data_IF_853771827787
#
_entry.id   IF_853771827787
#
_cell.length_a   1.000
_cell.length_b   1.000
_cell.length_c   1.000
_cell.angle_alpha   90.00
_cell.angle_beta   90.00
_cell.angle_gamma   90.00
#
_symmetry.space_group_name_H-M   'P 1'
#
loop_
_entity.id
_entity.type
_entity.pdbx_description
1 polymer ?
#
# COMPACT_ATOMS: atom_id res chain seq x y z
N UNK A 1 -7.59 -2.91 4.77
CA UNK A 1 -7.18 -3.26 3.09
C UNK A 1 -7.86 -1.97 2.65
N UNK A 2 -7.00 -1.22 1.56
CA UNK A 2 -7.08 -0.52 1.34
C UNK A 2 -8.18 -0.55 0.15
N UNK A 3 -9.66 0.05 -0.29
CA UNK A 3 -11.02 -0.39 -0.65
C UNK A 3 -10.99 1.14 -1.01
N UNK A 4 -10.18 1.38 -2.54
CA UNK A 4 -10.01 2.56 -3.09
C UNK A 4 -9.28 2.09 -4.49
N UNK A 5 -10.01 1.98 -5.41
CA UNK A 5 -10.07 1.94 -6.52
C UNK A 5 -8.46 1.71 -7.08
N UNK A 6 -8.25 3.63 -7.14
CA UNK A 6 -7.43 4.28 -7.59
C UNK A 6 -6.73 4.51 -6.72
N UNK A 7 -6.47 4.21 -5.79
CA UNK A 7 -5.21 3.59 -4.90
C UNK A 7 -4.46 2.49 -4.90
N UNK A 8 -5.51 1.31 -5.45
CA UNK A 8 -4.79 0.24 -6.04
C UNK A 8 -3.94 0.15 -7.72
N UNK A 9 -4.60 0.49 -8.42
CA UNK A 9 -4.08 1.03 -9.36
C UNK A 9 -2.97 2.13 -9.11
N UNK A 10 -2.72 3.01 -8.43
CA UNK A 10 -1.73 3.92 -8.13
C UNK A 10 -0.42 2.78 -7.53
N UNK A 11 -0.47 1.95 -6.86
CA UNK A 11 0.19 0.76 -6.22
C UNK A 11 0.74 0.01 -7.45
N UNK A 12 -0.34 -0.44 -7.96
CA UNK A 12 -0.12 -1.73 -9.26
C UNK A 12 1.04 -0.82 -10.02
N UNK A 13 0.24 0.02 -10.79
CA UNK A 13 1.63 0.88 -11.72
C UNK A 13 3.32 1.10 -11.12
N UNK A 14 2.61 1.89 -10.05
CA UNK A 14 3.97 2.15 -8.87
C UNK A 14 4.91 1.00 -9.14
N UNK A 15 4.00 -0.20 -9.07
CA UNK A 15 5.22 -1.16 -8.58
C UNK A 15 5.71 -1.74 -9.65
N UNK A 16 5.19 -1.36 -10.70
CA UNK A 16 5.67 -1.55 -12.06
C UNK A 16 7.08 -0.48 -12.17
N UNK A 17 6.50 0.81 -11.85
CA UNK A 17 7.39 1.92 -11.94
C UNK A 17 8.80 1.50 -11.45
N UNK A 18 8.70 0.69 -10.52
CA UNK A 18 9.87 0.19 -9.45
C UNK A 18 10.56 -0.55 -9.62
N UNK A 19 9.89 -1.64 -10.94
CA UNK A 19 10.65 -2.70 -11.47
C UNK A 19 11.28 -1.86 -12.54
N UNK A 20 11.03 -1.33 -13.05
CA UNK A 20 11.40 -0.87 -13.97
C UNK A 20 13.08 0.02 -13.78
N UNK A 21 12.35 0.83 -12.79
CA UNK A 21 13.42 1.74 -11.55
C UNK A 21 14.99 0.78 -11.57
N UNK A 22 14.71 -0.43 -10.93
CA UNK A 22 15.84 -1.08 -10.57
C UNK A 22 16.05 -2.54 -11.12
N UNK A 23 15.73 -2.54 -12.19
CA UNK A 23 16.26 -3.75 -13.47
C UNK A 23 17.70 -3.60 -13.22
N UNK A 24 18.34 -2.68 -13.09
CA UNK A 24 19.78 -2.68 -13.23
C UNK A 24 20.70 -2.78 -12.57
N UNK A 25 19.65 -3.12 -11.13
CA UNK A 25 20.65 -3.73 -9.43
C UNK A 25 19.97 -5.26 -9.35
N UNK A 26 19.07 -5.54 -9.82
CA UNK A 26 18.14 -6.79 -9.70
C UNK A 26 18.00 -7.67 -10.82
N UNK A 27 18.37 -8.28 -11.28
CA UNK A 27 18.15 -9.55 -12.50
C UNK A 27 16.43 -9.77 -12.78
N UNK A 28 16.28 -10.36 -11.57
CA UNK A 28 14.80 -10.62 -11.47
C UNK A 28 14.16 -9.54 -11.99
N UNK A 29 14.38 -8.58 -12.09
CA UNK A 29 12.93 -7.25 -12.49
C UNK A 29 13.62 -7.00 -14.54
N UNK A 30 14.39 -7.70 -14.71
CA UNK A 30 14.25 -7.76 -16.13
C UNK A 30 14.05 -8.71 -17.20
N UNK A 31 12.49 -8.34 -16.90
CA UNK A 31 11.16 -9.46 -17.34
C UNK A 31 10.91 -8.53 -18.86
N UNK A 32 10.04 -8.96 -20.08
CA UNK A 32 9.77 -8.46 -21.08
C UNK A 32 8.99 -7.20 -20.70
N UNK A 33 9.07 -6.48 -21.72
CA UNK A 33 8.56 -4.94 -21.03
C UNK A 33 6.77 -5.32 -21.67
N UNK A 34 6.09 -6.13 -22.71
CA UNK A 34 5.15 -6.55 -22.75
C UNK A 34 4.46 -7.50 -21.78
N UNK A 35 5.06 -8.11 -20.95
CA UNK A 35 5.16 -8.63 -19.58
C UNK A 35 4.72 -7.94 -18.27
N UNK A 36 5.01 -6.94 -17.97
CA UNK A 36 4.82 -5.60 -17.28
C UNK A 36 3.78 -4.91 -17.99
N UNK A 37 3.41 -4.64 -18.90
CA UNK A 37 2.63 -4.17 -19.20
C UNK A 37 0.72 -4.82 -19.61
N UNK A 38 1.00 -5.97 -20.32
CA UNK A 38 0.11 -6.66 -20.70
C UNK A 38 -0.51 -7.97 -19.28
N UNK A 39 0.62 -8.18 -19.34
CA UNK A 39 0.26 -9.31 -18.17
C UNK A 39 0.04 -8.65 -16.91
N UNK A 40 1.10 -7.89 -16.39
CA UNK A 40 0.97 -7.30 -14.59
C UNK A 40 -0.09 -6.22 -14.97
N UNK A 41 0.23 -5.20 -15.26
CA UNK A 41 -0.93 -4.06 -15.29
C UNK A 41 -2.26 -4.40 -15.66
N UNK A 42 -2.44 -5.14 -17.26
CA UNK A 42 -3.52 -4.94 -17.82
C UNK A 42 -4.62 -6.30 -17.19
N UNK A 43 -3.89 -7.64 -17.06
CA UNK A 43 -4.81 -8.36 -16.83
C UNK A 43 -4.49 -9.05 -14.99
N UNK A 44 -3.43 -9.08 -14.65
CA UNK A 44 -3.36 -9.56 -13.01
C UNK A 44 -3.82 -9.06 -12.31
N UNK A 45 -3.51 -6.97 -12.34
CA UNK A 45 -3.97 -6.41 -11.57
C UNK A 45 -5.35 -5.87 -11.73
N UNK A 46 -5.58 -5.73 -13.03
CA UNK A 46 -7.08 -5.47 -13.52
C UNK A 46 -8.45 -6.54 -12.84
N UNK A 47 -8.08 -7.89 -13.02
CA UNK A 47 -8.28 -8.92 -12.30
C UNK A 47 -8.54 -8.96 -10.59
N UNK A 48 -7.19 -8.69 -10.40
CA UNK A 48 -7.06 -8.72 -8.99
C UNK A 48 -7.88 -7.87 -8.26
N UNK A 49 -7.83 -6.46 -8.76
CA UNK A 49 -8.47 -5.50 -8.41
C UNK A 49 -10.49 -5.61 -8.31
N UNK A 50 -10.60 -5.91 -9.40
CA UNK A 50 -11.61 -6.42 -9.80
C UNK A 50 -12.67 -7.39 -9.02
N UNK A 51 -12.22 -8.63 -8.67
CA UNK A 51 -12.12 -9.84 -7.36
C UNK A 51 -12.12 -9.15 -6.82
N UNK A 52 -11.24 -8.56 -5.80
CA UNK A 52 -11.16 -7.82 -4.58
C UNK A 52 -11.98 -6.45 -4.23
N UNK A 53 -12.62 -6.02 -5.14
CA UNK A 53 -13.63 -4.89 -4.87
C UNK A 53 -14.63 -5.85 -4.87
N UNK A 54 -14.99 -6.71 -5.75
CA UNK A 54 -16.24 -7.79 -5.81
C UNK A 54 -16.63 -8.36 -4.37
N UNK A 55 -15.30 -9.15 -3.87
CA UNK A 55 -15.48 -9.72 -2.84
C UNK A 55 -16.31 -8.82 -1.35
N UNK A 56 -15.17 -7.55 -1.91
CA UNK A 56 -15.30 -6.87 -0.66
C UNK A 56 -17.07 -6.19 -0.55
N UNK A 57 -17.85 -5.98 -2.29
CA UNK A 57 -19.36 -5.39 -2.21
C UNK A 57 -19.86 -6.80 -1.64
N UNK A 58 -19.77 -8.02 -1.59
CA UNK A 58 -20.34 -9.43 -1.67
C UNK A 58 -20.48 -9.57 -0.02
N UNK A 59 -19.30 -9.13 0.96
CA UNK A 59 -19.10 -8.99 2.38
C UNK A 59 -20.53 -7.91 3.06
N UNK A 60 -20.08 -6.90 1.88
CA UNK A 60 -20.67 -5.59 2.68
C UNK A 60 -22.68 -5.58 2.65
N UNK A 61 -22.87 -6.36 2.09
CA UNK A 61 -24.03 -6.80 1.82
C UNK A 61 -25.21 -7.66 2.41
N UNK A 62 -24.56 -8.08 3.73
CA UNK A 62 -24.30 -9.45 4.18
C UNK A 62 -25.07 -8.88 5.58
N UNK A 63 -26.39 -8.07 6.12
CA UNK A 63 -26.13 -7.89 7.74
C UNK A 63 -26.23 -9.60 8.38
N UNK A 64 -25.55 -9.46 9.61
CA UNK A 64 -25.51 -10.63 10.23
C UNK A 64 -26.47 -10.58 11.46
N UNK A 65 -27.40 -11.52 11.98
CA UNK A 65 -28.01 -11.38 12.82
C UNK A 65 -27.49 -12.02 13.93
N UNK A 66 -27.34 -11.28 14.89
CA UNK A 66 -26.90 -11.82 16.06
C UNK A 66 -27.73 -12.82 16.95
N UNK A 67 -27.78 -14.28 16.30
CA UNK A 67 -28.93 -15.23 17.04
C UNK A 67 -28.16 -16.14 18.11
N UNK A 68 -27.81 -16.38 19.20
CA UNK A 68 -27.04 -17.68 19.99
C UNK A 68 -26.50 -18.91 19.23
N UNK A 69 -25.23 -19.45 19.29
CA UNK A 69 -24.84 -20.10 18.75
C UNK A 69 -25.95 -21.82 19.60
N UNK A 70 -26.11 -21.71 20.33
CA UNK A 70 -26.78 -22.87 20.84
C UNK A 70 -28.30 -23.17 19.69
N UNK A 71 -28.44 -22.30 19.63
CA UNK A 71 -29.95 -22.59 19.05
C UNK A 71 -29.86 -23.17 16.89
N UNK A 72 -28.17 -23.42 16.50
CA UNK A 72 -28.05 -24.18 15.45
C UNK A 72 -27.69 -25.38 15.35
N UNK A 73 -29.08 -26.07 14.74
CA UNK A 73 -29.22 -27.88 14.53
C UNK A 73 -28.14 -28.15 13.92
N UNK A 74 -27.15 -27.38 12.63
CA UNK A 74 -26.08 -28.61 11.92
C UNK A 74 -24.06 -27.58 12.26
N UNK A 75 -23.90 -28.43 11.89
CA UNK A 75 -22.09 -28.40 12.21
C UNK A 75 -21.65 -27.53 11.38
N UNK A 76 -22.06 -27.40 10.25
CA UNK A 76 -21.59 -26.90 9.15
C UNK A 76 -22.50 -25.39 8.94
N UNK A 77 -23.09 -25.29 9.92
CA UNK A 77 -23.69 -23.93 10.19
C UNK A 77 -22.70 -23.36 10.94
N UNK A 78 -22.47 -24.44 12.45
CA UNK A 78 -21.58 -24.30 13.08
C UNK A 78 -20.22 -23.35 12.39
N UNK A 79 -19.16 -24.16 11.87
CA UNK A 79 -18.03 -23.70 11.49
C UNK A 79 -18.37 -22.33 10.52
N UNK A 80 -19.26 -22.55 9.38
CA UNK A 80 -19.58 -21.06 8.72
C UNK A 80 -19.88 -19.76 9.48
N UNK A 81 -20.09 -19.66 10.83
CA UNK A 81 -20.79 -18.83 11.75
C UNK A 81 -18.92 -18.59 12.74
N UNK A 82 -18.46 -19.57 13.44
CA UNK A 82 -16.97 -19.10 13.82
C UNK A 82 -16.26 -18.72 12.34
N UNK A 83 -16.13 -18.80 11.45
CA UNK A 83 -15.45 -18.19 10.35
C UNK A 83 -16.44 -16.66 9.91
N UNK A 84 -17.62 -16.70 9.94
CA UNK A 84 -18.12 -15.20 10.23
C UNK A 84 -17.49 -14.48 11.41
N UNK A 85 -17.39 -15.34 12.49
CA UNK A 85 -17.01 -13.89 13.76
C UNK A 85 -15.49 -13.51 13.25
N UNK A 86 -14.76 -14.09 12.35
CA UNK A 86 -13.38 -13.31 11.98
C UNK A 86 -13.77 -12.23 11.00
N UNK A 87 -14.46 -12.21 10.55
CA UNK A 87 -14.80 -10.99 9.64
C UNK A 87 -16.20 -9.86 10.53
N UNK A 88 -15.42 -8.31 10.64
CA UNK A 88 -16.09 -7.48 11.09
C UNK A 88 -17.87 -7.27 10.63
N UNK A 89 -18.27 -6.72 11.90
CA UNK A 89 -19.54 -6.78 12.21
C UNK A 89 -19.95 -5.60 11.21
N UNK A 90 -19.36 -4.95 10.83
CA UNK A 90 -19.34 -3.61 10.06
C UNK A 90 -18.03 -3.43 8.94
N UNK A 91 -18.66 -3.50 7.70
CA UNK A 91 -17.94 -3.17 6.33
C UNK A 91 -17.59 -1.77 6.44
N UNK A 92 -16.94 -0.94 7.60
CA UNK A 92 -16.54 0.68 7.18
C UNK A 92 -15.82 0.93 5.90
N UNK A 93 -16.71 1.81 5.37
CA UNK A 93 -15.52 2.41 3.95
C UNK A 93 -14.63 3.09 4.09
N UNK A 94 -13.62 2.87 3.94
CA UNK A 94 -12.00 3.76 3.97
C UNK A 94 -12.32 4.55 3.11
N UNK A 95 -12.66 6.09 3.60
CA UNK A 95 -12.75 7.11 2.47
C UNK A 95 -11.60 8.18 2.44
N UNK A 96 -10.70 7.80 1.30
CA UNK A 96 -9.21 8.21 1.63
C UNK A 96 -9.31 9.61 0.99
N UNK A 97 -10.05 9.98 0.04
CA UNK A 97 -10.00 10.98 -0.79
C UNK A 97 -8.98 11.95 -0.91
N UNK A 98 -7.75 11.54 -1.67
CA UNK A 98 -6.49 12.63 -1.66
C UNK A 98 -6.87 13.96 -1.63
N UNK A 99 -7.57 14.32 -2.78
CA UNK A 99 -8.03 15.39 -3.26
C UNK A 99 -8.42 16.69 -2.58
N UNK A 100 -8.87 16.14 -1.40
CA UNK A 100 -9.34 16.91 -0.02
C UNK A 100 -8.41 18.20 0.17
N UNK A 101 -7.13 18.19 0.03
CA UNK A 101 -6.32 18.96 0.70
C UNK A 101 -4.88 18.77 0.47
N UNK A 102 -3.89 19.55 0.46
CA UNK A 102 -2.15 19.13 0.29
C UNK A 102 -1.76 18.40 1.36
N UNK A 103 -2.07 18.82 2.76
CA UNK A 103 -1.45 18.11 3.43
C UNK A 103 -2.27 16.24 3.42
N UNK A 104 -3.05 16.24 2.67
CA UNK A 104 -4.11 14.48 3.20
C UNK A 104 -3.41 13.78 1.54
N UNK A 105 -3.14 14.26 0.44
CA UNK A 105 -2.70 14.31 -0.85
C UNK A 105 -1.57 13.93 -0.22
N UNK A 106 -0.59 14.48 0.64
CA UNK A 106 1.14 13.75 0.53
C UNK A 106 1.18 13.05 1.90
N UNK A 107 -0.57 13.13 2.89
CA UNK A 107 -0.15 11.51 3.33
C UNK A 107 -0.44 10.47 2.97
N UNK A 108 -1.95 9.99 1.95
CA UNK A 108 -2.39 9.10 1.04
C UNK A 108 -0.93 8.67 0.46
N UNK A 109 -0.40 9.32 -0.22
CA UNK A 109 1.20 9.45 -1.44
C UNK A 109 2.28 8.77 -0.25
N UNK A 110 2.22 8.77 0.87
CA UNK A 110 3.29 8.63 2.18
C UNK A 110 2.76 6.99 2.50
N UNK A 111 1.81 6.67 2.31
CA UNK A 111 1.58 5.53 2.70
C UNK A 111 1.25 4.38 1.26
N UNK A 112 1.40 5.44 -0.07
CA UNK A 112 1.79 4.49 -1.11
C UNK A 112 3.13 4.11 -1.01
N UNK A 113 4.03 5.14 -1.24
CA UNK A 113 5.74 5.00 -1.06
C UNK A 113 6.06 3.61 -0.20
N UNK A 114 5.46 3.82 1.40
CA UNK A 114 5.78 2.99 2.43
C UNK A 114 5.54 1.51 1.65
N UNK A 115 4.30 1.26 1.30
CA UNK A 115 3.58 0.37 0.69
C UNK A 115 4.55 -0.54 -0.14
N UNK A 116 5.27 0.25 -1.00
CA UNK A 116 6.25 0.08 -2.60
C UNK A 116 7.42 -0.37 -2.08
N UNK A 117 7.78 0.29 -0.89
CA UNK A 117 8.98 -0.30 0.31
C UNK A 117 9.04 -0.76 0.48
N UNK A 118 7.92 -1.92 1.22
CA UNK A 118 8.04 -2.86 1.77
C UNK A 118 7.99 -3.67 0.64
N UNK A 119 7.02 -3.90 -0.18
CA UNK A 119 6.89 -4.82 -1.61
C UNK A 119 8.72 -4.90 -2.08
N UNK A 120 9.24 -3.68 -2.77
CA UNK A 120 10.55 -3.72 -2.66
C UNK A 120 11.69 -4.36 -2.34
N UNK A 121 11.53 -4.31 -0.49
CA UNK A 121 11.99 -4.68 0.28
C UNK A 121 12.20 -6.37 0.35
N UNK A 122 11.62 -6.85 -0.16
CA UNK A 122 11.31 -8.37 -0.25
C UNK A 122 12.32 -8.85 -1.57
N UNK A 123 12.65 -7.96 -2.37
CA UNK A 123 13.05 -8.95 -3.61
C UNK A 123 14.54 -8.21 -3.26
N UNK A 124 15.28 -6.92 -2.88
CA UNK A 124 16.37 -6.70 -2.35
C UNK A 124 16.99 -7.92 -0.99
N UNK A 125 15.76 -7.93 0.07
CA UNK A 125 16.41 -9.07 1.11
C UNK A 125 16.68 -10.13 0.41
N UNK A 126 15.82 -10.96 -0.33
CA UNK A 126 16.18 -12.26 -0.52
C UNK A 126 17.48 -12.07 -1.50
N UNK A 127 17.55 -11.44 -2.48
CA UNK A 127 18.97 -10.83 -3.14
C UNK A 127 20.50 -10.50 -2.25
N UNK A 128 20.45 -9.61 -1.46
CA UNK A 128 21.37 -9.31 -0.67
C UNK A 128 21.35 -10.90 0.81
N UNK A 129 20.40 -11.43 1.26
CA UNK A 129 20.40 -12.78 1.85
C UNK A 129 20.68 -13.68 1.09
N UNK A 130 21.12 -13.93 -0.35
CA UNK A 130 21.19 -14.94 -1.06
C UNK A 130 20.52 -16.00 -0.41
N UNK A 131 18.82 -15.68 -0.19
CA UNK A 131 18.39 -16.84 -0.35
C UNK A 131 17.76 -17.25 -0.95
N UNK A 132 17.25 -19.01 -1.41
CA UNK A 132 17.10 -19.71 -2.89
C UNK A 132 15.69 -19.77 -2.94
N UNK A 133 14.96 -19.80 -3.86
CA UNK A 133 14.24 -19.77 -4.39
C UNK A 133 12.87 -20.60 -3.58
N UNK A 134 13.28 -21.97 -3.33
CA UNK A 134 12.72 -22.77 -2.77
C UNK A 134 12.54 -22.35 -0.82
N UNK A 135 13.07 -21.74 -0.54
CA UNK A 135 13.08 -21.05 1.06
C UNK A 135 12.13 -20.38 1.55
N UNK A 136 11.01 -20.97 2.44
CA UNK A 136 9.56 -20.41 2.51
C UNK A 136 9.70 -19.75 3.52
N UNK A 137 10.84 -18.72 3.77
CA UNK A 137 10.96 -17.57 4.77
C UNK A 137 10.53 -16.47 3.79
N UNK A 138 10.47 -16.08 2.25
CA UNK A 138 9.91 -14.95 1.76
C UNK A 138 8.40 -15.35 2.21
N UNK A 139 7.88 -16.38 2.35
CA UNK A 139 6.38 -16.88 2.02
C UNK A 139 6.24 -16.52 3.62
N UNK A 140 6.69 -16.67 4.46
CA UNK A 140 6.74 -16.43 5.90
C UNK A 140 6.57 -14.71 5.90
N UNK A 141 7.49 -14.31 5.20
CA UNK A 141 7.35 -12.61 5.68
C UNK A 141 6.10 -12.18 5.14
N UNK A 142 5.75 -12.70 3.85
CA UNK A 142 4.75 -11.96 2.94
C UNK A 142 3.61 -12.11 3.96
N UNK A 143 3.23 -13.41 4.49
CA UNK A 143 1.91 -13.59 5.78
C UNK A 143 1.64 -12.74 7.00
N UNK A 144 3.39 -12.36 7.11
CA UNK A 144 3.22 -11.80 8.30
C UNK A 144 2.81 -9.78 7.97
N UNK A 145 3.30 -9.78 7.14
CA UNK A 145 3.02 -7.97 5.98
C UNK A 145 1.82 -8.45 6.16
N UNK A 146 1.19 -9.14 5.28
CA UNK A 146 -0.70 -9.50 5.30
C UNK A 146 -1.74 -9.31 6.53
N UNK A 147 -0.52 -9.85 7.16
CA UNK A 147 -1.46 -9.58 8.86
C UNK A 147 -0.95 -8.58 9.41
N UNK A 148 0.09 -7.70 9.36
CA UNK A 148 -0.17 -6.76 9.88
C UNK A 148 -0.88 -5.18 8.98
N UNK A 149 -0.49 -5.66 8.10
CA UNK A 149 -1.21 -4.97 7.25
C UNK A 149 -2.51 -4.36 7.42
N UNK A 150 -3.74 -5.57 7.57
CA UNK A 150 -4.98 -4.97 7.85
C UNK A 150 -5.11 -3.93 9.35
N UNK A 151 -4.78 -4.51 10.15
CA UNK A 151 -4.75 -3.02 11.02
C UNK A 151 -3.80 -2.27 10.91
N UNK A 152 -2.73 -1.89 10.36
CA UNK A 152 -2.23 -1.06 10.07
C UNK A 152 -2.83 0.34 9.10
N UNK A 153 -3.49 -0.78 7.96
CA UNK A 153 -4.06 0.78 7.31
C UNK A 153 -5.08 1.23 7.62
N UNK A 154 -6.04 0.30 8.80
CA UNK A 154 -7.21 1.00 9.48
C UNK A 154 -6.91 2.17 10.32
N UNK A 155 -5.93 1.73 11.32
CA UNK A 155 -5.38 2.78 12.18
C UNK A 155 -4.66 4.19 11.25
N UNK A 156 -4.22 3.82 10.20
CA UNK A 156 -3.58 4.95 9.19
C UNK A 156 -5.04 5.53 9.00
N UNK A 157 -5.86 5.11 8.43
CA UNK A 157 -7.07 5.71 7.64
C UNK A 157 -8.09 6.46 9.13
N UNK A 158 -7.97 5.78 10.22
CA UNK A 158 -8.79 6.70 11.09
C UNK A 158 -7.88 7.93 11.58
N UNK A 159 -6.83 7.79 11.35
CA UNK A 159 -5.89 8.35 11.95
C UNK A 159 -5.81 9.69 10.76
N UNK A 160 -5.76 9.75 9.52
CA UNK A 160 -6.65 10.30 8.94
C UNK A 160 -8.07 11.12 8.72
N UNK A 161 -8.77 10.22 8.97
CA UNK A 161 -9.98 11.09 9.24
C UNK A 161 -10.61 11.31 10.94
N UNK A 162 -9.73 11.46 11.53
CA UNK A 162 -9.70 11.98 12.96
C UNK A 162 -9.29 13.49 12.72
N UNK A 163 -10.21 14.13 13.46
CA UNK A 163 -10.35 16.11 13.49
C UNK A 163 -9.52 16.34 14.79
N UNK A 164 -9.16 15.32 15.64
CA UNK A 164 -8.91 16.01 17.00
C UNK A 164 -7.55 16.90 16.93
N UNK A 165 -7.06 17.65 17.53
CA UNK A 165 -6.07 18.61 17.70
C UNK A 165 -4.99 17.84 18.06
N UNK A 166 -5.06 16.77 19.16
CA UNK A 166 -3.91 15.68 18.93
C UNK A 166 -3.91 14.66 18.55
N UNK A 167 -3.44 14.54 17.47
CA UNK A 167 -3.15 12.99 16.49
C UNK A 167 -2.26 12.01 16.88
N UNK A 168 -2.72 10.84 17.46
CA UNK A 168 -1.72 9.76 17.72
C UNK A 168 -1.59 8.82 16.29
N UNK A 169 -0.76 8.52 15.52
CA UNK A 169 -0.33 7.30 15.15
C UNK A 169 -0.64 5.49 15.76
N UNK A 170 -1.54 5.46 15.33
CA UNK A 170 -1.71 3.87 16.34
C UNK A 170 -0.29 2.90 16.07
N UNK A 171 -0.22 1.80 16.80
CA UNK A 171 0.83 1.34 17.85
C UNK A 171 0.99 0.14 16.39
N UNK A 172 0.41 -0.59 15.41
CA UNK A 172 0.74 -1.36 14.12
C UNK A 172 1.68 -0.24 13.44
N UNK A 173 0.84 0.98 12.84
CA UNK A 173 1.45 1.90 11.95
C UNK A 173 3.20 2.06 12.41
N UNK A 174 3.16 2.29 13.50
CA UNK A 174 4.43 2.60 14.23
C UNK A 174 5.50 1.35 13.94
N UNK A 175 4.93 -0.04 13.71
CA UNK A 175 5.91 -1.18 14.51
C UNK A 175 5.93 -1.55 12.93
N UNK A 176 5.05 -1.62 11.86
CA UNK A 176 4.88 -1.61 10.47
C UNK A 176 6.26 -0.52 10.01
N UNK A 177 6.32 0.72 10.28
CA UNK A 177 7.48 1.71 9.72
C UNK A 177 8.45 1.34 10.57
N UNK A 178 8.56 0.69 11.70
CA UNK A 178 10.15 0.12 12.32
C UNK A 178 10.60 -0.78 11.50
N UNK A 179 9.62 -1.69 11.16
CA UNK A 179 10.30 -2.89 10.51
C UNK A 179 10.30 -2.97 9.08
N UNK A 180 9.85 -1.74 8.08
CA UNK A 180 10.41 -1.51 7.01
C UNK A 180 11.54 -1.27 7.04
N UNK A 181 11.49 0.24 7.95
CA UNK A 181 13.06 1.09 8.15
C UNK A 181 14.52 -0.11 8.28
N UNK A 182 14.11 -1.06 9.52
CA UNK A 182 14.97 -2.33 9.76
C UNK A 182 15.56 -3.17 8.58
N UNK A 183 14.22 -3.41 8.08
CA UNK A 183 14.44 -4.24 6.49
C UNK A 183 15.47 -3.66 5.64
N UNK A 184 14.78 -1.84 5.26
CA UNK A 184 15.85 -0.70 4.62
C UNK A 184 17.36 -0.66 4.52
N UNK A 185 17.22 -0.89 6.35
CA UNK A 185 19.32 -0.86 6.92
C UNK A 185 19.46 -2.14 6.38
N UNK A 186 18.71 -3.43 6.62
CA UNK A 186 19.56 -4.59 6.37
C UNK A 186 19.92 -4.65 4.93
N UNK A 187 18.77 -4.08 3.82
CA UNK A 187 19.45 -4.03 2.31
C UNK A 187 21.04 -3.15 1.94
N UNK A 188 20.50 -2.16 2.74
CA UNK A 188 21.97 -1.11 2.66
C UNK A 188 22.54 -1.98 3.38
N UNK A 189 23.22 -2.45 4.24
CA UNK A 189 24.52 -2.69 5.01
C UNK A 189 24.88 -3.89 4.11
N UNK A 190 24.09 -4.98 4.15
CA UNK A 190 24.39 -6.09 3.06
C UNK A 190 24.40 -5.93 1.69
N UNK A 191 23.73 -4.97 1.78
CA UNK A 191 24.00 -4.57 -0.59
C UNK A 191 25.35 -3.79 -0.60
N UNK A 192 26.06 -3.15 0.15
CA UNK A 192 27.02 -2.79 -0.27
C UNK A 192 28.46 -3.92 -1.50
N UNK A 193 28.86 -3.32 -2.64
CA UNK A 193 29.74 -4.59 -3.50
C UNK A 193 29.01 -5.19 -4.08
N UNK A 194 27.33 -5.41 -3.48
CA UNK A 194 26.57 -6.83 -4.60
C UNK A 194 25.99 -5.76 -6.15
N UNK A 195 25.92 -4.22 -5.95
CA UNK A 195 25.50 -3.76 -7.25
C UNK A 195 26.56 -2.83 -8.04
N UNK A 196 27.07 -3.67 -8.89
CA UNK A 196 28.59 -2.87 -9.81
C UNK A 196 27.63 -1.45 -10.47
N UNK A 197 26.58 -1.89 -11.06
CA UNK A 197 26.29 -1.07 -11.99
C UNK A 197 25.54 0.33 -11.13
N UNK A 198 26.20 1.89 -11.56
CA UNK A 198 25.02 2.57 -10.78
C UNK A 198 23.81 3.24 -11.34
N UNK A 199 23.04 3.45 -10.77
CA UNK A 199 21.77 4.13 -11.01
C UNK A 199 22.22 5.12 -12.54
N UNK A 200 21.50 4.57 -13.60
CA UNK A 200 21.76 5.28 -15.02
C UNK A 200 20.89 6.81 -14.76
N UNK A 201 21.49 7.67 -15.54
CA UNK A 201 21.95 9.30 -15.41
C UNK A 201 20.06 9.65 -15.52
N UNK A 202 19.68 8.69 -16.65
CA UNK A 202 18.03 8.56 -17.36
C UNK A 202 17.61 8.86 -16.54
N UNK A 203 17.94 7.67 -15.67
CA UNK A 203 16.65 7.11 -14.24
C UNK A 203 16.33 8.64 -13.14
N UNK A 204 17.70 8.72 -12.97
CA UNK A 204 17.83 10.36 -11.72
C UNK A 204 16.77 11.06 -12.12
N UNK A 205 17.38 11.79 -13.70
CA UNK A 205 16.45 12.66 -14.18
C UNK A 205 15.00 12.91 -14.26
N UNK A 206 14.25 11.45 -14.63
CA UNK A 206 13.15 11.22 -14.80
C UNK A 206 12.73 11.34 -13.33
N UNK A 207 13.33 10.53 -12.45
CA UNK A 207 12.77 10.84 -10.53
C UNK A 207 12.89 11.92 -10.27
N UNK A 208 14.16 12.93 -10.68
CA UNK A 208 14.38 13.86 -9.84
C UNK A 208 13.10 15.13 -10.94
N UNK A 209 12.91 14.99 -11.96
CA UNK A 209 11.88 15.75 -12.61
C UNK A 209 10.57 15.61 -12.13
N UNK A 210 10.13 14.10 -11.79
CA UNK A 210 8.92 13.84 -11.22
C UNK A 210 8.66 14.60 -10.24
N UNK A 211 9.44 14.71 -9.32
CA UNK A 211 9.45 15.24 -8.03
C UNK A 211 9.29 16.21 -7.96
N UNK A 212 10.16 17.25 -8.82
CA UNK A 212 10.44 18.46 -9.02
C UNK A 212 9.09 18.85 -9.23
N UNK A 213 7.96 18.66 -10.61
CA UNK A 213 6.83 19.10 -10.78
C UNK A 213 5.63 18.56 -9.80
N UNK A 214 6.02 17.44 -8.61
CA UNK A 214 5.18 17.44 -7.69
C UNK A 214 5.24 18.29 -6.99
N UNK A 215 6.20 18.44 -6.09
CA UNK A 215 6.41 20.25 -5.62
C UNK A 215 6.16 21.10 -5.90
N UNK A 216 5.84 21.53 -7.71
CA UNK A 216 5.65 22.79 -7.91
C UNK A 216 3.97 22.59 -8.00
N UNK A 217 2.81 21.54 -8.25
CA UNK A 217 2.04 21.39 -8.36
C UNK A 217 0.99 21.51 -6.74
N UNK A 218 2.43 21.14 -6.02
CA UNK A 218 1.54 21.05 -4.25
C UNK A 218 1.66 22.62 -3.65
N UNK A 219 2.45 23.19 -4.13
CA UNK A 219 2.84 24.69 -3.83
C UNK A 219 1.62 25.65 -4.65
N UNK A 220 1.10 25.65 -5.92
CA UNK A 220 0.65 25.76 -6.62
C UNK A 220 -0.67 25.58 -5.84
N UNK A 221 -1.25 24.26 -5.74
CA UNK A 221 -2.18 23.93 -4.66
C UNK A 221 -2.46 25.05 -3.95
N UNK A 222 -1.72 24.67 -2.78
CA UNK A 222 -1.59 25.36 -1.48
C UNK A 222 -1.80 26.73 -1.42
N UNK A 223 -0.76 27.44 -2.33
CA UNK A 223 -1.21 28.65 -3.11
C UNK A 223 -2.68 29.21 -3.36
N UNK A 224 -3.12 28.46 -4.39
CA UNK A 224 -4.72 28.74 -5.22
C UNK A 224 -5.21 29.03 -3.46
N UNK A 225 -5.31 27.73 -2.92
CA UNK A 225 -6.26 27.89 -1.08
C UNK A 225 -6.30 28.76 -0.29
N UNK A 226 -4.81 29.19 -0.30
CA UNK A 226 -4.48 30.45 0.32
C UNK A 226 -5.37 31.59 -0.06
N UNK A 227 -5.07 32.13 -1.75
CA UNK A 227 -5.62 33.22 -2.19
C UNK A 227 -7.41 33.32 -2.10
N UNK A 228 -7.88 32.01 -2.50
CA UNK A 228 -9.27 31.37 -2.08
C UNK A 228 -9.69 31.86 -0.96
N UNK A 229 -8.94 31.71 -0.25
CA UNK A 229 -9.37 31.78 1.35
C UNK A 229 -9.69 33.52 2.05
N UNK A 230 -8.26 33.81 1.20
CA UNK A 230 -8.15 35.52 1.33
C UNK A 230 -8.89 36.21 0.79
N UNK A 231 -9.48 36.11 -0.38
CA UNK A 231 -10.37 36.24 -1.37
C UNK A 231 -12.08 36.51 -0.48
N UNK A 232 -12.30 35.53 0.22
CA UNK A 232 -13.86 34.84 1.42
C UNK A 232 -13.53 35.52 2.33
N UNK A 233 -12.06 36.23 2.83
CA UNK A 233 -12.09 37.19 4.19
C UNK A 233 -12.91 38.71 4.11
N UNK A 234 -12.58 38.81 2.70
CA UNK A 234 -12.65 40.41 2.36
C UNK A 234 -14.02 40.78 1.36
N UNK A 235 -15.12 39.76 1.20
CA UNK A 235 -16.43 39.85 1.18
C UNK A 235 -17.09 39.74 2.91
#
# INVERSE_FOLDING_TARGET
MIRNQSLLWVLSVGFELMELSFRHMLPNFNECWWDSIILDILVCNWIGIWAGMYTVRYFDGKTYEWVGISRQPNIISKVKRTLGQFTPARWDKDEWHPMLGPLRFVQVLSLCVVFMAVELNTFFLKFCLWIPPRNPVVVYRLILWWLIAIPTIREYNNYLQDRKPVKKLGAFCWLSLAICIVELLICIKFGHGLFPHPMPPGLITFWSSAASVLLVFLLLWTWQIHRTMQTKKQH
#
